data_IF_577813372171
#
_entry.id   IF_577813372171
#
_cell.length_a   1.000
_cell.length_b   1.000
_cell.length_c   1.000
_cell.angle_alpha   90.00
_cell.angle_beta   90.00
_cell.angle_gamma   90.00
#
_symmetry.space_group_name_H-M   'P 1'
#
loop_
_entity.id
_entity.type
_entity.pdbx_description
1 polymer ?
#
# COMPACT_ATOMS: atom_id res chain seq x y z
N UNK A 1 12.95 -4.27 -18.91
CA UNK A 1 12.64 -4.72 -17.88
C UNK A 1 11.51 -4.36 -17.02
N UNK A 2 10.60 -4.36 -16.49
CA UNK A 2 9.45 -4.45 -15.35
C UNK A 2 10.24 -4.03 -14.03
N UNK A 3 10.78 -2.54 -13.72
CA UNK A 3 11.30 -2.57 -12.47
C UNK A 3 10.36 -3.20 -11.30
N UNK A 4 11.20 -3.72 -10.62
CA UNK A 4 10.57 -4.47 -9.05
C UNK A 4 9.94 -3.59 -8.53
N UNK A 5 9.40 -2.47 -8.28
CA UNK A 5 9.31 -1.06 -7.69
C UNK A 5 7.85 -1.16 -6.56
N UNK A 6 8.01 -0.67 -5.37
CA UNK A 6 6.49 -0.40 -4.91
C UNK A 6 5.86 0.89 -4.85
N UNK A 7 5.35 1.43 -5.77
CA UNK A 7 4.42 2.76 -5.76
C UNK A 7 3.82 2.83 -5.34
N UNK A 8 3.70 3.80 -4.55
CA UNK A 8 2.13 4.07 -4.17
C UNK A 8 2.31 5.88 -4.13
N UNK A 9 0.62 6.30 -4.26
CA UNK A 9 0.56 7.80 -4.22
C UNK A 9 -0.96 7.80 -4.69
N UNK A 10 -1.72 8.72 -4.37
CA UNK A 10 -3.21 9.50 -3.64
C UNK A 10 -3.39 10.01 -5.45
N UNK A 11 -4.70 9.61 -5.81
CA UNK A 11 -5.71 9.98 -6.83
C UNK A 11 -6.08 10.58 -6.39
N UNK A 12 -7.01 12.03 -6.69
CA UNK A 12 -7.39 12.83 -6.22
C UNK A 12 -7.63 14.19 -6.84
N UNK A 13 -8.80 14.80 -6.86
CA UNK A 13 -9.54 15.55 -7.95
C UNK A 13 -9.15 15.19 -9.43
N UNK A 14 -9.10 13.14 -9.71
CA UNK A 14 -8.79 13.38 -11.23
C UNK A 14 -7.63 13.16 -11.91
N UNK A 15 -6.70 13.26 -10.41
CA UNK A 15 -5.28 13.50 -11.12
C UNK A 15 -4.27 12.66 -10.09
N UNK A 16 -3.25 11.60 -10.23
CA UNK A 16 -1.81 11.35 -9.53
C UNK A 16 -1.34 12.41 -8.91
N UNK A 17 -0.80 12.32 -7.79
CA UNK A 17 -0.06 13.42 -6.86
C UNK A 17 1.37 12.47 -7.39
N UNK A 18 1.87 13.11 -6.90
CA UNK A 18 4.26 12.47 -6.71
C UNK A 18 4.06 11.30 -6.35
N UNK A 19 4.76 10.14 -6.88
CA UNK A 19 5.14 9.38 -6.45
C UNK A 19 6.06 8.80 -5.40
N UNK A 20 5.44 7.92 -4.71
CA UNK A 20 6.86 7.42 -3.49
C UNK A 20 7.13 6.11 -3.94
N UNK A 21 8.21 5.84 -4.49
CA UNK A 21 8.52 4.30 -4.82
C UNK A 21 10.38 4.35 -4.09
N UNK A 22 10.94 5.20 -3.52
CA UNK A 22 11.87 4.75 -2.73
C UNK A 22 11.67 3.97 -1.50
N UNK A 23 12.22 2.56 -1.46
CA UNK A 23 12.38 1.58 -0.66
C UNK A 23 13.90 0.90 -0.55
N UNK A 24 14.05 0.53 0.58
CA UNK A 24 15.63 -0.08 0.71
C UNK A 24 15.09 -1.65 0.56
N UNK A 25 14.59 -1.99 0.39
CA UNK A 25 13.65 -3.47 -0.47
C UNK A 25 12.47 -3.73 -0.88
N UNK A 26 12.06 -4.86 -1.97
CA UNK A 26 10.93 -5.06 -2.09
C UNK A 26 10.92 -6.84 -1.77
N UNK A 27 9.46 -6.22 -0.57
CA UNK A 27 9.53 -8.16 0.04
C UNK A 27 8.18 -8.78 -0.99
N UNK A 28 8.11 -8.30 -2.26
CA UNK A 28 7.08 -9.22 -2.87
C UNK A 28 7.99 -9.75 -4.06
N UNK A 29 7.75 -11.56 -4.39
CA UNK A 29 8.16 -11.87 -5.35
C UNK A 29 7.31 -12.68 -5.68
N UNK A 30 7.31 -12.89 -7.11
CA UNK A 30 6.61 -13.97 -7.98
C UNK A 30 6.22 -15.57 -7.38
N UNK A 31 5.04 -16.04 -7.27
CA UNK A 31 4.85 -17.35 -6.47
C UNK A 31 4.84 -17.45 -5.30
N UNK A 32 5.64 -16.53 -4.85
CA UNK A 32 5.93 -16.54 -3.12
C UNK A 32 4.14 -15.87 -2.37
N UNK A 33 4.32 -16.11 -1.02
CA UNK A 33 3.33 -15.74 0.18
C UNK A 33 3.67 -14.64 0.24
N UNK A 34 2.71 -13.93 0.82
CA UNK A 34 3.13 -12.48 1.48
C UNK A 34 1.47 -12.15 2.43
N UNK A 35 1.78 -11.79 3.53
CA UNK A 35 0.98 -11.04 4.01
C UNK A 35 1.32 -9.58 4.07
N UNK A 36 0.18 -8.84 3.70
CA UNK A 36 -0.06 -7.19 4.10
C UNK A 36 -0.81 -6.58 5.06
N UNK A 37 -0.27 -5.51 6.05
CA UNK A 37 -1.09 -5.56 7.03
C UNK A 37 -0.84 -3.75 7.09
N UNK A 38 -2.29 -3.14 7.05
CA UNK A 38 -2.55 -1.49 6.68
C UNK A 38 -2.94 -1.24 7.98
N UNK A 39 -2.09 -0.29 8.54
CA UNK A 39 -2.97 0.44 10.05
C UNK A 39 -2.86 1.86 9.85
N UNK A 40 -3.49 2.86 10.60
CA UNK A 40 -3.73 4.38 10.40
C UNK A 40 -3.51 4.72 11.39
N UNK A 41 -3.00 6.20 11.67
CA UNK A 41 -3.54 6.74 12.55
C UNK A 41 -3.81 8.23 11.96
N UNK A 42 -3.59 9.70 12.66
CA UNK A 42 -4.01 10.53 12.45
C UNK A 42 -3.37 11.20 11.16
N UNK A 43 -2.34 10.76 11.15
CA UNK A 43 -0.99 11.45 10.44
C UNK A 43 -0.61 10.38 9.24
N UNK A 44 -0.47 9.79 9.37
CA UNK A 44 -0.14 8.18 8.13
C UNK A 44 -0.52 6.98 7.89
N UNK A 45 -0.93 6.43 6.86
CA UNK A 45 -0.66 4.94 6.70
C UNK A 45 0.75 4.11 7.42
N UNK A 46 0.54 2.90 8.20
CA UNK A 46 1.64 2.43 8.39
C UNK A 46 1.56 1.51 8.01
N UNK A 47 2.38 0.62 7.01
CA UNK A 47 2.01 -0.75 6.57
C UNK A 47 3.30 -1.42 6.74
N UNK A 48 3.03 -3.12 6.84
CA UNK A 48 3.70 -3.93 7.17
C UNK A 48 3.81 -5.37 6.21
N UNK A 49 4.98 -5.99 6.36
CA UNK A 49 5.01 -7.22 5.25
C UNK A 49 5.45 -8.21 6.00
N UNK A 50 4.59 -9.27 6.03
CA UNK A 50 4.76 -10.47 7.19
C UNK A 50 5.29 -10.06 8.36
N UNK A 51 4.70 -9.32 9.08
CA UNK A 51 4.76 -8.17 10.19
C UNK A 51 6.03 -7.61 10.24
N UNK A 52 6.69 -7.09 9.88
CA UNK A 52 7.95 -6.18 9.57
C UNK A 52 7.56 -5.14 9.20
N UNK A 53 7.38 -4.00 9.69
CA UNK A 53 7.70 -2.93 9.32
C UNK A 53 8.21 -2.40 7.94
N UNK A 54 7.16 -1.78 6.85
CA UNK A 54 7.59 -1.93 5.35
C UNK A 54 7.74 -0.22 5.22
N UNK A 55 6.87 -0.01 5.31
CA UNK A 55 6.92 1.55 4.79
C UNK A 55 5.54 2.82 5.46
N UNK A 56 5.96 4.09 5.77
CA UNK A 56 4.65 4.55 5.68
C UNK A 56 4.13 5.72 5.14
N UNK A 57 3.27 5.99 5.31
CA UNK A 57 2.18 7.23 3.52
C UNK A 57 1.51 7.85 4.46
N UNK A 58 1.91 9.44 4.68
CA UNK A 58 1.15 10.47 5.14
C UNK A 58 0.46 10.61 4.20
N UNK A 59 -0.66 10.96 5.12
CA UNK A 59 -2.42 10.91 4.98
C UNK A 59 -2.41 12.06 3.79
N UNK A 60 -2.82 11.92 2.55
CA UNK A 60 -2.99 13.09 1.65
C UNK A 60 -4.41 13.29 1.37
N UNK A 61 -5.37 13.02 1.61
CA UNK A 61 -6.91 13.06 2.17
C UNK A 61 -7.10 13.00 3.11
N UNK A 62 -8.03 14.03 3.68
CA UNK A 62 -8.26 14.16 5.07
C UNK A 62 -9.62 14.94 4.60
N UNK A 63 -10.80 13.88 5.78
CA UNK A 63 -10.43 12.93 6.49
C UNK A 63 -10.54 11.86 6.62
N UNK A 64 -9.45 10.98 7.17
CA UNK A 64 -9.19 9.49 6.85
C UNK A 64 -10.51 8.30 7.22
N UNK A 65 -11.63 9.32 8.01
CA UNK A 65 -12.93 8.13 8.19
C UNK A 65 -13.74 8.16 7.25
N UNK A 66 -13.32 8.81 6.13
CA UNK A 66 -14.11 8.57 5.00
C UNK A 66 -13.80 7.79 3.84
N UNK A 67 -12.57 7.31 4.09
CA UNK A 67 -12.38 5.97 3.30
C UNK A 67 -12.83 4.52 3.97
N UNK A 68 -13.50 4.02 3.06
CA UNK A 68 -14.33 2.88 3.22
C UNK A 68 -14.42 1.35 1.99
N UNK A 69 -13.67 1.88 1.07
CA UNK A 69 -13.77 0.86 -0.03
C UNK A 69 -12.35 0.66 -0.03
N UNK A 70 -12.07 -0.99 0.15
CA UNK A 70 -10.81 -1.65 -0.81
C UNK A 70 -11.01 -2.47 -2.00
N UNK A 71 -10.24 -1.78 -2.47
CA UNK A 71 -9.89 -2.43 -4.25
C UNK A 71 -8.64 -3.24 -4.27
N UNK A 72 -8.60 -4.57 -4.71
CA UNK A 72 -7.26 -5.12 -5.10
C UNK A 72 -7.82 -5.55 -6.50
N UNK A 73 -6.78 -5.51 -6.95
CA UNK A 73 -6.72 -5.93 -8.62
C UNK A 73 -5.39 -6.23 -9.11
N UNK A 74 -5.04 -6.74 -10.43
CA UNK A 74 -3.39 -7.34 -10.98
C UNK A 74 -3.54 -8.64 -10.35
N UNK A 75 -2.05 -8.64 -10.72
CA UNK A 75 -2.13 -10.71 -10.90
C UNK A 75 -1.66 -10.98 -9.37
N UNK A 76 -2.74 -11.23 -8.87
CA UNK A 76 -2.60 -11.60 -7.32
C UNK A 76 -3.60 -12.44 -7.02
N UNK A 77 -2.98 -13.58 -6.33
CA UNK A 77 -4.13 -14.63 -5.81
C UNK A 77 -4.86 -14.49 -4.32
N UNK A 78 -5.87 -13.68 -3.79
CA UNK A 78 -6.33 -13.42 -2.54
C UNK A 78 -6.85 -14.97 -1.57
N UNK A 79 -5.72 -15.14 -0.46
CA UNK A 79 -5.92 -16.12 0.67
C UNK A 79 -7.33 -15.75 1.54
N UNK A 80 -6.83 -14.58 2.24
CA UNK A 80 -7.60 -14.09 3.50
C UNK A 80 -7.74 -12.73 3.12
N UNK A 81 -9.06 -11.92 3.79
CA UNK A 81 -9.42 -10.53 4.04
C UNK A 81 -9.25 -10.17 5.42
N UNK A 82 -8.83 -9.26 6.15
CA UNK A 82 -9.02 -9.06 7.42
C UNK A 82 -9.91 -7.41 7.33
N UNK A 83 -10.91 -6.84 7.94
CA UNK A 83 -11.09 -5.64 8.18
C UNK A 83 -11.53 -4.98 9.94
#
# INVERSE_FOLDING_TARGET
>A
MKERTVVRNSFLNGRWGPEENYLSFNPFQYGQYFELSICYDKHEFQVYTNGYPFFNYAHRYIPIEHIRTLKITGDVTLSYIKY
#
